data_IF_162854687741
#
_entry.id   IF_162854687741
#
_cell.length_a   1.000
_cell.length_b   1.000
_cell.length_c   1.000
_cell.angle_alpha   90.00
_cell.angle_beta   90.00
_cell.angle_gamma   90.00
#
_symmetry.space_group_name_H-M   'P 1'
#
loop_
_entity.id
_entity.type
_entity.pdbx_description
1 polymer ?
#
# COMPACT_ATOMS: atom_id res chain seq x y z
N UNK A 1 -10.15 -15.53 22.35
CA UNK A 1 -9.17 -14.76 22.13
C UNK A 1 -9.13 -14.64 20.72
N UNK A 2 -9.26 -12.90 20.22
CA UNK A 2 -9.02 -12.36 19.54
C UNK A 2 -7.88 -12.19 18.56
N UNK A 3 -7.87 -12.95 17.24
CA UNK A 3 -7.06 -12.84 16.42
C UNK A 3 -6.79 -11.52 15.81
N UNK A 4 -6.23 -10.86 16.03
CA UNK A 4 -5.64 -9.67 15.01
C UNK A 4 -5.09 -10.12 14.05
N UNK A 5 -5.79 -9.25 13.21
CA UNK A 5 -4.91 -9.52 11.27
C UNK A 5 -4.36 -8.10 11.70
N UNK A 6 -2.83 -8.39 11.81
CA UNK A 6 -2.37 -6.73 11.29
C UNK A 6 -2.24 -6.52 9.98
N UNK A 7 -2.96 -5.35 9.67
CA UNK A 7 -3.33 -4.75 8.46
C UNK A 7 -2.35 -3.31 8.49
N UNK A 8 -1.02 -3.37 7.63
CA UNK A 8 -0.38 -1.98 7.71
C UNK A 8 -0.72 -1.46 7.04
N UNK A 9 -1.70 -0.44 7.07
CA UNK A 9 -2.35 0.60 6.04
C UNK A 9 -1.78 1.89 5.90
N UNK A 10 -1.35 2.40 4.59
CA UNK A 10 -1.11 3.31 3.78
C UNK A 10 -2.53 4.51 3.66
N UNK A 11 -3.07 4.75 4.48
CA UNK A 11 -4.09 5.89 4.30
C UNK A 11 -3.81 7.73 4.13
N UNK A 12 -4.33 7.35 2.69
CA UNK A 12 -3.94 8.73 2.18
C UNK A 12 -5.11 9.67 3.08
N UNK A 13 -4.62 10.48 4.36
CA UNK A 13 -5.62 11.29 4.85
C UNK A 13 -5.94 12.51 4.17
N UNK A 14 -7.10 12.39 3.27
CA UNK A 14 -7.26 14.08 3.22
C UNK A 14 -7.96 14.70 4.59
N UNK A 15 -7.56 15.70 5.04
CA UNK A 15 -8.08 16.10 6.52
C UNK A 15 -9.32 16.93 6.08
N UNK A 16 -10.83 16.49 6.29
CA UNK A 16 -11.75 16.56 6.40
C UNK A 16 -12.01 17.48 7.54
N UNK A 17 -11.72 18.49 8.06
CA UNK A 17 -11.97 19.22 9.09
C UNK A 17 -13.52 19.75 9.50
N UNK A 18 -14.40 19.07 10.35
CA UNK A 18 -15.93 19.50 10.64
C UNK A 18 -15.35 19.93 11.78
N UNK A 19 -16.25 21.11 11.90
CA UNK A 19 -16.17 22.10 13.04
C UNK A 19 -17.23 21.59 14.01
N UNK A 20 -16.88 21.01 15.39
CA UNK A 20 -18.05 20.44 16.89
C UNK A 20 -18.62 21.85 17.13
N UNK A 21 -19.98 21.70 17.36
CA UNK A 21 -20.73 22.64 18.35
C UNK A 21 -20.54 22.08 19.86
N UNK A 22 -20.32 23.01 20.71
CA UNK A 22 -20.86 23.21 22.45
C UNK A 22 -22.04 22.28 22.91
N UNK A 23 -22.41 21.76 23.27
CA UNK A 23 -23.42 21.74 24.33
C UNK A 23 -23.19 21.33 25.95
N UNK A 24 -23.67 22.10 26.60
CA UNK A 24 -23.42 22.16 28.55
C UNK A 24 -24.96 22.09 29.24
N UNK A 25 -24.63 21.46 29.89
CA UNK A 25 -25.37 21.27 31.19
C UNK A 25 -27.11 20.47 31.39
N UNK A 26 -26.55 20.43 32.91
CA UNK A 26 -28.14 19.74 33.70
C UNK A 26 -28.71 18.58 33.73
N UNK A 27 -29.30 18.35 35.04
CA UNK A 27 -29.27 17.96 36.45
C UNK A 27 -30.26 17.18 37.22
N UNK A 28 -29.85 16.17 38.23
CA UNK A 28 -30.73 15.73 39.35
C UNK A 28 -32.14 14.53 38.51
N UNK A 29 -32.70 14.06 39.60
CA UNK A 29 -32.49 12.94 40.75
C UNK A 29 -33.32 11.84 41.07
N UNK A 30 -32.96 10.80 41.80
CA UNK A 30 -33.52 10.33 42.75
C UNK A 30 -34.41 9.47 42.73
N UNK A 31 -34.92 8.15 43.98
CA UNK A 31 -35.78 7.26 44.15
C UNK A 31 -36.45 5.68 43.55
N UNK A 32 -35.90 4.96 44.22
CA UNK A 32 -35.98 3.81 44.59
C UNK A 32 -37.28 3.31 44.31
N UNK A 33 -37.55 1.31 44.00
CA UNK A 33 -37.65 1.20 44.26
C UNK A 33 -37.48 -0.93 43.86
N UNK A 34 -38.00 -1.89 44.34
CA UNK A 34 -37.80 -3.45 43.47
C UNK A 34 -39.23 -4.02 43.01
N UNK A 35 -39.05 -4.80 42.47
CA UNK A 35 -39.92 -5.93 42.28
C UNK A 35 -39.23 -7.04 41.22
N UNK A 36 -39.16 -8.31 41.58
CA UNK A 36 -39.10 -9.49 40.44
C UNK A 36 -38.57 -10.00 39.33
N UNK A 37 -37.96 -10.92 39.36
CA UNK A 37 -37.17 -11.63 38.33
C UNK A 37 -37.92 -11.84 37.28
N UNK A 38 -37.61 -11.36 35.90
CA UNK A 38 -38.50 -11.46 34.73
C UNK A 38 -37.60 -12.35 34.10
N UNK A 39 -38.18 -13.56 34.05
CA UNK A 39 -37.45 -14.78 33.02
C UNK A 39 -37.52 -14.63 31.67
N UNK A 40 -37.01 -13.67 31.04
CA UNK A 40 -36.65 -13.79 29.73
C UNK A 40 -35.58 -14.61 28.99
N UNK A 41 -36.52 -15.36 28.53
CA UNK A 41 -36.00 -16.15 27.32
C UNK A 41 -35.42 -15.93 26.31
N UNK A 42 -33.92 -15.37 26.71
CA UNK A 42 -33.48 -14.19 25.42
C UNK A 42 -33.54 -15.67 24.03
N UNK A 43 -34.13 -15.52 23.33
CA UNK A 43 -33.82 -16.05 22.34
C UNK A 43 -32.39 -15.82 21.59
N UNK A 44 -31.58 -16.41 21.37
CA UNK A 44 -30.28 -16.21 20.81
C UNK A 44 -30.67 -16.61 19.50
N UNK A 45 -30.64 -15.15 18.50
CA UNK A 45 -30.87 -15.25 17.12
C UNK A 45 -29.43 -15.31 16.99
N UNK A 46 -29.23 -16.37 16.27
CA UNK A 46 -28.29 -16.91 15.68
C UNK A 46 -28.25 -15.97 14.73
N UNK A 47 -26.90 -14.96 14.40
CA UNK A 47 -26.96 -14.54 13.30
C UNK A 47 -26.52 -15.31 12.51
N UNK A 48 -26.94 -15.37 11.05
CA UNK A 48 -26.89 -16.12 10.14
C UNK A 48 -25.08 -15.81 9.42
N UNK A 49 -24.54 -17.16 9.97
CA UNK A 49 -23.05 -17.27 9.80
C UNK A 49 -22.28 -16.29 8.51
N UNK A 50 -21.72 -15.15 8.29
CA UNK A 50 -21.58 -14.63 7.14
C UNK A 50 -20.97 -15.45 5.85
N UNK A 51 -21.32 -15.91 4.64
CA UNK A 51 -20.63 -17.18 4.04
C UNK A 51 -19.55 -16.23 3.62
N UNK A 52 -18.41 -17.06 4.22
CA UNK A 52 -16.68 -16.63 4.09
C UNK A 52 -15.98 -17.17 2.83
N UNK A 53 -16.26 -15.45 1.86
CA UNK A 53 -16.02 -15.59 0.36
C UNK A 53 -14.56 -16.21 0.17
N UNK A 54 -14.71 -17.14 -0.66
CA UNK A 54 -13.08 -18.09 -0.80
C UNK A 54 -12.46 -16.77 -0.78
N UNK A 55 -11.06 -17.66 -0.59
CA UNK A 55 -9.27 -16.87 -1.24
C UNK A 55 -9.39 -16.79 -2.30
N UNK A 56 -9.57 -17.55 -3.75
CA UNK A 56 -9.43 -17.67 -5.09
C UNK A 56 -10.46 -16.37 -5.77
N UNK A 57 -11.29 -16.70 -4.71
CA UNK A 57 -12.64 -15.05 -5.81
C UNK A 57 -11.83 -13.93 -5.19
N UNK A 58 -11.61 -13.67 -4.13
CA UNK A 58 -10.44 -12.63 -3.53
C UNK A 58 -9.49 -12.20 -4.08
N UNK A 59 -8.42 -12.98 -4.51
CA UNK A 59 -7.40 -12.80 -5.60
C UNK A 59 -7.59 -12.81 -6.85
N UNK A 60 -9.09 -13.32 -7.50
CA UNK A 60 -9.05 -12.95 -9.21
C UNK A 60 -9.72 -11.40 -8.89
N UNK A 61 -10.30 -10.78 -7.73
CA UNK A 61 -10.66 -9.56 -7.84
C UNK A 61 -9.13 -8.49 -7.21
N UNK A 62 -8.62 -9.06 -6.80
CA UNK A 62 -7.67 -8.43 -6.95
C UNK A 62 -6.51 -8.14 -7.96
N UNK A 63 -5.91 -9.70 -9.08
CA UNK A 63 -5.86 -9.17 -10.45
C UNK A 63 -6.26 -8.52 -10.97
N UNK A 64 -7.97 -8.66 -10.90
CA UNK A 64 -8.60 -7.50 -12.16
C UNK A 64 -8.62 -5.80 -11.66
N UNK A 65 -8.54 -5.49 -10.28
CA UNK A 65 -8.76 -4.13 -10.07
C UNK A 65 -7.12 -3.68 -9.97
N UNK A 66 -6.10 -4.56 -9.95
CA UNK A 66 -4.64 -4.10 -10.32
C UNK A 66 -4.46 -4.17 -11.62
N UNK A 67 -4.65 -5.34 -12.40
CA UNK A 67 -5.10 -4.93 -13.89
C UNK A 67 -5.64 -3.78 -14.45
N UNK A 68 -6.64 -3.25 -14.52
CA UNK A 68 -7.52 -2.32 -14.93
C UNK A 68 -6.74 -1.08 -14.32
N UNK A 69 -6.20 -1.01 -13.21
CA UNK A 69 -5.01 0.46 -12.60
C UNK A 69 -3.77 0.11 -13.43
N UNK A 70 -3.52 -0.68 -13.46
CA UNK A 70 -2.18 -0.60 -14.59
C UNK A 70 -2.44 -0.74 -16.09
N UNK A 71 -3.64 -0.66 -16.16
CA UNK A 71 -3.51 -0.69 -17.71
C UNK A 71 -4.26 0.72 -18.33
N UNK A 72 -4.90 1.46 -17.32
CA UNK A 72 -5.37 2.48 -17.26
C UNK A 72 -4.35 3.37 -17.18
N UNK A 73 -3.51 3.79 -16.15
CA UNK A 73 -2.53 4.29 -15.70
C UNK A 73 -1.20 4.35 -16.70
N UNK A 74 -0.91 3.15 -17.42
CA UNK A 74 0.15 3.11 -18.04
C UNK A 74 -0.14 3.58 -20.00
N UNK A 75 -1.70 3.24 -20.08
CA UNK A 75 -2.10 3.53 -21.38
C UNK A 75 -2.41 5.39 -21.18
N UNK A 76 -2.83 6.21 -20.27
CA UNK A 76 -3.12 7.13 -20.16
C UNK A 76 -1.93 7.85 -20.43
N UNK A 77 -0.68 7.71 -19.54
CA UNK A 77 1.03 8.14 -20.05
C UNK A 77 1.28 7.68 -21.31
N UNK A 78 1.49 6.27 -22.03
CA UNK A 78 1.33 5.83 -23.49
C UNK A 78 0.77 6.81 -24.77
N UNK A 79 -0.31 7.28 -24.26
CA UNK A 79 -1.11 8.09 -25.28
C UNK A 79 -0.40 9.70 -24.69
N UNK A 80 -0.13 10.25 -23.92
CA UNK A 80 0.27 11.64 -23.87
C UNK A 80 1.85 11.70 -24.80
N UNK A 81 2.65 10.42 -23.91
CA UNK A 81 4.10 9.93 -25.00
C UNK A 81 3.85 10.62 -26.59
N UNK A 82 3.05 9.33 -26.57
CA UNK A 82 2.59 9.44 -28.43
C UNK A 82 2.04 10.75 -28.99
N UNK A 83 1.27 11.32 -28.06
CA UNK A 83 0.77 13.26 -28.53
C UNK A 83 1.96 13.28 -28.71
N UNK A 84 2.97 13.54 -27.75
CA UNK A 84 3.88 14.59 -27.55
C UNK A 84 5.33 13.84 -28.95
N UNK A 85 5.38 12.43 -29.39
CA UNK A 85 6.12 12.29 -30.53
C UNK A 85 5.67 12.35 -31.88
N UNK A 86 3.97 12.30 -31.67
CA UNK A 86 3.56 13.11 -33.44
C UNK A 86 3.48 14.17 -33.42
N UNK A 87 3.51 15.45 -31.98
CA UNK A 87 3.20 16.86 -32.67
C UNK A 87 4.39 17.93 -32.29
N UNK A 88 5.02 17.47 -31.41
CA UNK A 88 6.18 18.00 -30.73
C UNK A 88 5.89 19.08 -29.62
N UNK A 89 4.65 19.27 -29.26
CA UNK A 89 3.76 20.14 -28.62
C UNK A 89 4.18 20.05 -27.57
N UNK A 90 4.68 21.93 -26.59
CA UNK A 90 5.39 22.18 -25.43
C UNK A 90 4.12 21.57 -24.27
N UNK A 91 3.01 21.37 -24.89
CA UNK A 91 1.70 21.26 -24.03
C UNK A 91 1.52 19.63 -23.82
N UNK A 92 2.22 19.13 -24.82
CA UNK A 92 1.82 17.49 -25.00
C UNK A 92 2.98 17.00 -24.04
N UNK A 93 4.02 17.77 -23.97
CA UNK A 93 5.04 17.46 -23.15
C UNK A 93 4.92 16.84 -21.59
N UNK A 94 4.50 18.91 -21.06
CA UNK A 94 3.96 18.80 -19.39
C UNK A 94 3.05 17.19 -19.32
N UNK A 95 1.62 17.10 -20.48
CA UNK A 95 1.07 16.33 -19.96
C UNK A 95 1.58 14.80 -19.69
N UNK A 96 2.52 14.76 -20.80
CA UNK A 96 3.30 13.69 -20.63
C UNK A 96 4.00 13.25 -19.36
N UNK A 97 4.89 14.26 -18.78
CA UNK A 97 5.54 14.33 -17.58
C UNK A 97 4.73 14.16 -16.86
N UNK A 98 3.30 14.60 -16.13
CA UNK A 98 2.56 14.90 -15.23
C UNK A 98 2.06 13.39 -15.21
N UNK A 99 1.30 12.53 -16.50
CA UNK A 99 1.16 11.20 -16.88
C UNK A 99 1.61 9.92 -16.31
N UNK A 100 3.26 10.20 -16.66
CA UNK A 100 4.35 9.36 -16.07
C UNK A 100 4.42 9.66 -14.65
N UNK A 101 4.29 10.67 -14.31
CA UNK A 101 4.83 10.47 -12.70
C UNK A 101 3.50 9.57 -12.04
N UNK A 102 2.12 9.94 -12.29
CA UNK A 102 0.95 9.08 -11.90
C UNK A 102 0.97 7.40 -12.33
N UNK A 103 1.39 7.31 -13.87
CA UNK A 103 1.64 5.79 -14.18
C UNK A 103 2.84 5.24 -13.45
N UNK A 104 3.76 5.84 -13.34
CA UNK A 104 5.72 5.43 -12.31
C UNK A 104 4.97 4.99 -11.12
N UNK A 105 3.71 6.19 -10.60
CA UNK A 105 3.57 5.80 -8.77
C UNK A 105 2.72 4.59 -8.96
N UNK A 106 1.68 4.78 -9.66
CA UNK A 106 0.67 3.58 -9.62
C UNK A 106 1.83 2.06 -10.06
N UNK A 107 1.93 1.95 -10.99
CA UNK A 107 3.25 0.55 -11.12
C UNK A 107 4.17 0.41 -10.17
N UNK A 108 4.33 1.26 -9.44
CA UNK A 108 5.57 0.94 -8.54
C UNK A 108 5.12 0.40 -7.20
N UNK A 109 3.44 1.06 -6.87
CA UNK A 109 2.40 0.48 -5.61
C UNK A 109 2.08 -0.35 -5.76
N UNK A 110 1.83 -1.17 -7.29
CA UNK A 110 1.08 -2.19 -7.65
C UNK A 110 2.37 -3.32 -7.42
N UNK A 111 3.52 -3.14 -8.17
CA UNK A 111 4.77 -4.15 -8.09
C UNK A 111 5.21 -4.28 -6.91
N UNK A 112 5.30 -3.16 -6.09
CA UNK A 112 5.57 -3.43 -4.51
C UNK A 112 4.76 -4.75 -3.68
N UNK A 113 3.70 -4.12 -3.73
CA UNK A 113 2.47 -5.09 -2.76
C UNK A 113 2.36 -6.76 -3.76
N UNK A 114 2.51 -6.58 -4.87
CA UNK A 114 2.53 -7.83 -5.90
C UNK A 114 3.80 -8.88 -5.08
N UNK A 115 5.12 -7.98 -5.19
CA UNK A 115 6.57 -8.50 -4.65
C UNK A 115 6.06 -8.82 -3.16
N UNK A 116 6.13 -8.26 -2.14
CA UNK A 116 5.35 -8.54 -0.94
C UNK A 116 4.72 -10.09 -0.85
N UNK A 117 3.72 -10.19 -1.89
CA UNK A 117 2.17 -11.24 -1.72
C UNK A 117 3.23 -12.51 -2.20
N UNK A 118 4.16 -12.42 -3.16
CA UNK A 118 4.83 -13.67 -4.17
C UNK A 118 6.05 -14.40 -3.22
N UNK A 119 6.73 -12.96 -2.63
CA UNK A 119 7.69 -13.27 -1.39
C UNK A 119 7.45 -13.67 -0.28
N UNK A 120 6.00 -13.72 -0.10
CA UNK A 120 5.76 -14.61 1.42
C UNK A 120 4.39 -15.86 0.74
N UNK A 121 4.18 -16.26 -0.16
CA UNK A 121 3.97 -17.54 -1.32
C UNK A 121 4.65 -17.92 -1.52
N UNK A 122 6.01 -17.94 -1.70
CA UNK A 122 7.35 -18.13 -2.18
C UNK A 122 8.06 -18.66 -0.80
N UNK A 123 7.83 -18.30 0.46
CA UNK A 123 8.29 -18.95 1.61
C UNK A 123 6.90 -19.77 2.63
N UNK A 124 5.86 -19.91 1.60
CA UNK A 124 4.58 -20.78 2.27
C UNK A 124 4.34 -20.53 3.87
N UNK A 125 4.39 -18.94 3.86
CA UNK A 125 3.47 -18.06 4.62
C UNK A 125 2.17 -17.85 5.05
N UNK A 126 1.61 -18.18 6.13
CA UNK A 126 -0.01 -18.08 6.25
C UNK A 126 -0.01 -16.38 6.16
N UNK A 127 -0.63 -16.02 4.82
CA UNK A 127 -0.72 -14.83 3.82
C UNK A 127 -2.26 -15.27 3.48
N UNK A 128 -3.58 -14.64 3.94
CA UNK A 128 -4.88 -14.80 3.69
C UNK A 128 -5.64 -13.62 2.90
N UNK A 129 -5.83 -13.39 2.16
CA UNK A 129 -6.41 -12.27 1.27
C UNK A 129 -6.88 -11.64 2.13
N UNK A 130 -6.78 -10.47 1.75
CA UNK A 130 -7.87 -9.09 2.63
C UNK A 130 -9.28 -9.26 1.99
N UNK A 131 -10.16 -8.98 2.78
CA UNK A 131 -11.89 -9.01 2.43
C UNK A 131 -12.03 -8.48 1.86
N UNK A 132 -11.56 -7.28 1.35
CA UNK A 132 -12.07 -6.50 0.26
C UNK A 132 -10.76 -5.57 -0.87
N UNK A 133 -10.00 -6.71 -1.11
CA UNK A 133 -8.42 -6.30 -2.07
C UNK A 133 -8.79 -5.09 -2.84
N UNK A 134 -9.55 -4.04 -2.78
CA UNK A 134 -9.61 -3.29 -3.65
C UNK A 134 -8.43 -1.54 -3.93
N UNK A 135 -7.46 -2.03 -2.29
CA UNK A 135 -6.61 -1.01 -2.28
C UNK A 135 -5.41 -1.74 -2.38
N UNK A 136 -4.72 -1.04 -2.23
CA UNK A 136 -2.98 -1.58 -2.63
C UNK A 136 -2.49 -2.86 -1.89
N UNK A 137 -3.20 -2.69 -0.95
CA UNK A 137 -2.67 -3.98 0.38
C UNK A 137 -3.98 -5.17 -0.40
N UNK A 138 -3.12 -6.64 -0.40
CA UNK A 138 -4.01 -7.71 -1.37
C UNK A 138 -4.28 -8.79 -0.24
N UNK A 139 -3.07 -8.56 0.77
CA UNK A 139 -3.12 -9.88 1.88
C UNK A 139 -2.90 -9.49 3.50
N UNK A 140 -3.07 -10.39 4.37
CA UNK A 140 -2.59 -10.25 5.68
C UNK A 140 -1.05 -10.94 6.02
N UNK A 141 -0.97 -10.49 6.82
CA UNK A 141 0.35 -11.52 7.37
C UNK A 141 0.31 -11.41 9.20
N UNK A 142 0.61 -12.83 9.53
CA UNK A 142 0.24 -13.35 11.09
C UNK A 142 1.73 -13.31 11.76
N UNK A 143 1.97 -12.70 12.55
CA UNK A 143 3.40 -12.89 13.48
C UNK A 143 3.17 -13.77 13.92
N UNK A 144 2.01 -14.52 14.82
CA UNK A 144 1.92 -15.60 15.10
C UNK A 144 2.17 -16.97 14.50
N UNK A 145 1.62 -17.07 13.22
CA UNK A 145 1.95 -18.12 12.49
C UNK A 145 2.72 -18.54 10.91
N UNK A 146 3.61 -17.12 11.30
CA UNK A 146 4.78 -16.99 10.44
C UNK A 146 5.97 -17.06 11.48
N UNK A 147 7.25 -17.77 10.63
CA UNK A 147 8.48 -18.05 11.00
C UNK A 147 9.08 -16.14 10.77
N UNK A 148 10.21 -16.09 11.31
CA UNK A 148 11.13 -14.87 10.72
C UNK A 148 11.78 -15.09 9.25
N UNK A 149 11.83 -16.30 8.66
CA UNK A 149 12.37 -16.27 7.70
C UNK A 149 11.29 -16.25 6.29
N UNK A 150 9.96 -16.32 7.12
CA UNK A 150 9.07 -16.07 6.36
C UNK A 150 8.30 -14.38 6.08
N UNK A 151 8.50 -14.19 7.34
CA UNK A 151 8.58 -12.40 7.88
C UNK A 151 9.91 -11.86 6.52
N UNK A 152 11.32 -12.33 6.30
CA UNK A 152 12.13 -12.05 5.49
C UNK A 152 11.97 -11.67 3.95
N UNK A 153 11.30 -13.37 3.90
CA UNK A 153 11.39 -13.69 2.27
C UNK A 153 10.04 -12.54 1.98
N UNK A 154 8.90 -12.23 2.99
CA UNK A 154 7.91 -11.55 1.83
C UNK A 154 8.43 -9.92 1.89
N UNK A 155 9.12 -9.30 3.62
CA UNK A 155 9.45 -8.05 3.28
C UNK A 155 10.37 -8.00 2.04
N UNK A 156 11.30 -8.74 1.54
CA UNK A 156 12.03 -8.86 0.68
C UNK A 156 11.55 -8.84 -0.93
N UNK A 157 10.05 -9.01 -0.76
CA UNK A 157 9.81 -9.06 -2.15
C UNK A 157 9.65 -8.03 -2.11
N UNK A 158 9.26 -7.07 -1.75
CA UNK A 158 8.57 -5.55 -2.10
C UNK A 158 9.68 -4.63 -3.27
N UNK A 159 10.83 -4.88 -2.32
CA UNK A 159 11.97 -3.48 -2.71
C UNK A 159 12.61 -4.87 -3.86
N UNK A 160 12.62 -5.98 -3.72
CA UNK A 160 12.98 -6.59 -5.25
C UNK A 160 11.80 -6.47 -6.34
N UNK A 161 10.85 -6.37 -6.25
CA UNK A 161 9.97 -5.98 -7.38
C UNK A 161 9.88 -4.73 -8.13
N UNK A 162 10.34 -3.99 -7.49
CA UNK A 162 10.77 -2.26 -7.46
C UNK A 162 11.64 -2.15 -8.55
N UNK A 163 13.08 -2.94 -7.71
CA UNK A 163 13.68 -2.48 -8.51
C UNK A 163 14.14 -3.51 -9.96
N UNK A 164 12.76 -4.23 -9.97
CA UNK A 164 12.72 -5.22 -10.91
C UNK A 164 12.27 -4.31 -11.83
N UNK A 165 11.02 -3.50 -11.47
CA UNK A 165 10.35 -2.81 -12.42
C UNK A 165 11.46 -1.45 -13.06
N UNK A 166 12.08 -1.04 -12.36
CA UNK A 166 13.18 -0.24 -12.81
C UNK A 166 14.11 -0.39 -13.68
N UNK A 167 14.99 -1.79 -13.49
CA UNK A 167 15.59 -2.18 -14.40
C UNK A 167 14.46 -2.39 -15.91
N UNK A 168 13.24 -3.04 -15.72
CA UNK A 168 12.29 -3.11 -17.00
C UNK A 168 11.93 -1.68 -17.22
N UNK A 169 11.72 -0.66 -16.92
CA UNK A 169 11.88 0.34 -17.11
C UNK A 169 13.20 1.18 -18.08
N UNK A 170 14.04 0.88 -17.44
CA UNK A 170 15.38 1.72 -17.50
C UNK A 170 15.89 0.97 -19.25
N UNK A 171 15.45 -1.09 -19.57
CA UNK A 171 15.67 -1.20 -20.37
C UNK A 171 14.92 -1.81 -21.66
N UNK A 172 13.65 -1.51 -21.26
CA UNK A 172 12.70 -1.53 -22.50
C UNK A 172 11.96 0.02 -23.22
N UNK A 173 12.16 1.06 -22.18
CA UNK A 173 12.04 2.57 -22.62
C UNK A 173 13.46 3.69 -22.54
N UNK A 174 13.59 4.08 -24.01
CA UNK A 174 14.61 4.84 -24.10
C UNK A 174 14.35 6.42 -24.00
N UNK A 175 14.87 6.64 -23.17
CA UNK A 175 15.26 7.84 -22.19
C UNK A 175 15.76 9.31 -22.88
N UNK A 176 14.65 9.35 -23.96
CA UNK A 176 14.89 10.37 -24.88
C UNK A 176 14.07 11.82 -25.03
N UNK A 177 13.04 11.85 -23.95
CA UNK A 177 12.19 13.26 -23.70
C UNK A 177 11.91 12.64 -22.41
N UNK A 178 11.58 14.13 -21.77
CA UNK A 178 11.15 14.43 -20.04
C UNK A 178 10.10 13.94 -19.76
N UNK A 179 9.03 13.41 -20.38
CA UNK A 179 7.99 12.28 -20.00
C UNK A 179 8.62 10.45 -20.08
N UNK A 180 9.50 10.10 -20.58
CA UNK A 180 9.87 9.17 -20.46
C UNK A 180 10.95 8.88 -19.10
N UNK A 181 12.00 10.18 -18.84
CA UNK A 181 12.85 10.47 -18.12
C UNK A 181 11.86 10.43 -16.89
N UNK A 182 10.63 10.94 -16.84
CA UNK A 182 9.96 11.70 -15.29
C UNK A 182 9.59 9.92 -14.96
N UNK A 183 9.12 9.16 -16.13
CA UNK A 183 9.00 7.53 -15.57
C UNK A 183 9.71 6.73 -15.26
N UNK A 184 11.02 6.87 -15.74
CA UNK A 184 11.93 6.30 -14.93
C UNK A 184 12.39 6.58 -13.44
N UNK A 185 12.13 7.96 -13.41
CA UNK A 185 12.64 8.96 -12.33
C UNK A 185 11.19 8.74 -11.11
N UNK A 186 10.29 8.22 -11.39
CA UNK A 186 9.36 7.98 -10.81
C UNK A 186 9.38 6.26 -9.85
N UNK A 187 9.91 5.82 -10.93
CA UNK A 187 9.50 4.23 -10.49
C UNK A 187 11.18 4.13 -9.36
N UNK A 188 12.05 4.60 -10.06
CA UNK A 188 13.42 4.61 -9.34
C UNK A 188 13.58 5.24 -7.76
N UNK A 189 13.09 6.82 -7.72
CA UNK A 189 12.38 7.27 -6.38
C UNK A 189 11.69 6.59 -5.17
N UNK A 190 10.77 5.88 -6.24
CA UNK A 190 9.70 5.27 -5.42
C UNK A 190 10.36 3.65 -4.98
N UNK A 191 11.63 2.99 -5.72
CA UNK A 191 12.25 2.19 -5.34
C UNK A 191 13.49 2.32 -3.99
N UNK A 192 13.97 3.90 -4.41
CA UNK A 192 14.96 4.22 -3.31
C UNK A 192 13.78 4.32 -1.84
N UNK A 193 12.74 5.06 -1.59
CA UNK A 193 12.09 5.38 -0.58
C UNK A 193 11.55 4.56 0.30
N UNK A 194 10.99 3.15 -0.75
CA UNK A 194 10.92 1.84 -0.10
C UNK A 194 12.10 0.58 0.37
N UNK A 195 13.60 1.04 -0.11
CA UNK A 195 14.53 0.36 0.75
C UNK A 195 15.06 1.31 2.11
N UNK A 196 14.73 2.28 1.88
CA UNK A 196 14.69 3.61 2.98
C UNK A 196 14.05 3.28 4.52
N UNK A 197 12.87 3.07 4.06
CA UNK A 197 11.97 2.35 5.18
C UNK A 197 11.99 1.13 5.72
N UNK A 198 12.31 0.14 4.90
CA UNK A 198 12.00 -1.03 5.07
C UNK A 198 13.48 -1.86 4.76
N UNK A 199 14.60 -1.24 4.60
CA UNK A 199 15.78 -1.77 4.61
C UNK A 199 16.09 -1.92 6.11
N UNK A 200 16.00 -0.74 7.08
CA UNK A 200 16.55 -1.03 8.17
C UNK A 200 15.50 -1.60 9.14
N UNK A 201 14.11 -2.16 8.46
CA UNK A 201 13.35 -3.02 9.80
C UNK A 201 13.99 -4.87 8.99
N UNK A 202 13.97 -4.97 7.96
CA UNK A 202 15.10 -6.11 7.24
C UNK A 202 15.99 -6.09 7.70
N UNK A 203 16.62 -5.57 7.90
CA UNK A 203 18.16 -5.56 8.44
C UNK A 203 18.33 -5.47 10.09
N UNK A 204 17.28 -5.03 10.78
CA UNK A 204 16.74 -5.69 12.71
C UNK A 204 16.39 -6.92 12.79
N UNK A 205 15.66 -7.40 11.79
CA UNK A 205 14.87 -9.08 11.90
C UNK A 205 16.44 -10.04 11.06
N UNK A 206 16.77 -9.18 10.52
CA UNK A 206 17.60 -10.58 9.78
C UNK A 206 19.17 -10.70 11.14
N UNK A 207 19.25 -9.33 11.64
CA UNK A 207 19.63 -9.17 13.09
C UNK A 207 19.42 -10.30 14.12
N UNK A 208 18.15 -11.10 13.99
CA UNK A 208 17.42 -11.59 14.60
C UNK A 208 16.30 -10.80 15.86
N UNK A 209 16.18 -9.54 15.90
CA UNK A 209 15.23 -8.80 16.39
C UNK A 209 13.80 -9.37 16.17
N UNK A 210 12.65 -8.97 16.64
CA UNK A 210 11.54 -9.55 16.98
C UNK A 210 11.08 -8.82 15.25
N UNK A 211 9.95 -9.51 14.75
CA UNK A 211 9.34 -8.75 13.48
C UNK A 211 8.76 -7.50 13.74
N UNK A 212 7.75 -7.68 14.66
CA UNK A 212 6.84 -6.86 14.73
C UNK A 212 6.93 -5.77 15.20
N UNK A 213 8.46 -5.95 16.52
CA UNK A 213 8.73 -4.98 17.49
C UNK A 213 9.71 -3.95 16.25
N UNK A 214 10.00 -4.40 15.34
CA UNK A 214 11.17 -3.95 14.29
C UNK A 214 10.40 -3.09 13.47
N UNK A 215 8.79 -3.47 12.88
CA UNK A 215 8.27 -3.20 12.15
C UNK A 215 7.26 -1.53 13.32
N UNK A 216 6.75 -2.14 14.82
CA UNK A 216 6.03 -0.93 15.20
C UNK A 216 7.34 0.19 15.64
N UNK A 217 9.10 0.06 15.38
CA UNK A 217 9.79 1.10 15.93
C UNK A 217 9.86 1.90 14.58
N UNK A 218 9.73 1.45 13.29
CA UNK A 218 9.86 2.08 12.05
C UNK A 218 8.75 2.81 11.35
N UNK A 219 7.30 2.58 12.52
CA UNK A 219 6.04 3.13 12.01
C UNK A 219 5.94 4.57 13.07
N UNK A 220 6.76 4.00 14.41
CA UNK A 220 6.58 4.96 15.62
C UNK A 220 7.78 6.09 15.00
N UNK A 221 8.65 5.95 14.44
CA UNK A 221 10.04 6.52 15.00
C UNK A 221 9.77 8.10 13.54
N UNK A 222 8.42 8.05 12.71
CA UNK A 222 8.72 8.47 11.66
C UNK A 222 9.68 8.29 10.42
N UNK A 223 9.61 7.04 10.43
CA UNK A 223 10.73 6.98 8.94
C UNK A 223 9.66 6.38 7.72
N UNK A 224 8.89 6.22 7.64
CA UNK A 224 8.10 6.13 6.76
C UNK A 224 8.15 7.87 6.06
N UNK A 225 7.29 8.89 6.77
CA UNK A 225 7.47 10.16 6.25
C UNK A 225 8.70 10.42 5.87
N UNK A 226 9.82 10.66 6.34
CA UNK A 226 11.28 10.44 6.15
C UNK A 226 11.32 9.98 4.64
N UNK A 227 10.86 8.52 4.37
CA UNK A 227 11.56 7.50 3.71
C UNK A 227 10.69 8.35 2.13
N UNK A 228 9.12 8.64 2.55
CA UNK A 228 9.06 9.58 0.98
C UNK A 228 9.57 11.07 0.92
N UNK A 229 9.76 11.70 1.97
CA UNK A 229 10.62 12.85 1.18
C UNK A 229 12.01 12.32 0.75
N UNK A 230 12.65 11.67 0.70
CA UNK A 230 13.63 11.46 -0.11
C UNK A 230 12.95 10.68 -1.07
N UNK A 231 12.37 10.14 -1.19
CA UNK A 231 11.56 9.07 -2.38
C UNK A 231 11.68 10.49 -3.29
N UNK A 232 10.76 11.60 -3.11
CA UNK A 232 10.37 12.92 -3.58
C UNK A 232 11.19 13.43 -4.29
N UNK A 233 12.68 13.42 -3.20
CA UNK A 233 13.74 14.91 -3.61
C UNK A 233 14.56 13.55 -4.68
N UNK A 234 14.90 12.20 -4.37
CA UNK A 234 15.24 11.42 -5.41
C UNK A 234 14.37 11.59 -7.02
N UNK A 235 13.08 11.47 -7.00
CA UNK A 235 12.75 11.59 -8.19
C UNK A 235 13.23 12.54 -9.09
N UNK A 236 13.27 14.18 -8.14
CA UNK A 236 13.38 15.30 -9.06
C UNK A 236 14.82 14.68 -9.01
N UNK A 237 15.90 14.76 -8.26
CA UNK A 237 17.39 14.67 -9.18
C UNK A 237 17.49 14.22 -10.11
N UNK A 238 16.50 12.49 -10.16
CA UNK A 238 17.18 11.65 -11.13
C UNK A 238 16.73 12.40 -12.39
N UNK A 239 14.77 12.82 -12.44
CA UNK A 239 14.72 13.68 -13.89
C UNK A 239 15.47 14.22 -14.41
N UNK A 240 15.88 15.97 -13.33
CA UNK A 240 16.61 16.52 -13.44
C UNK A 240 18.07 16.26 -14.01
N UNK A 241 18.37 14.98 -13.94
CA UNK A 241 19.96 14.53 -14.57
C UNK A 241 19.34 14.20 -15.86
N UNK A 242 18.50 13.57 -16.30
CA UNK A 242 18.15 13.47 -17.17
C UNK A 242 17.35 13.59 -18.50
N UNK A 243 16.83 15.13 -18.04
CA UNK A 243 16.67 16.27 -18.95
C UNK A 243 17.28 16.85 -19.49
#
# INVERSE_FOLDING_TARGET
>A
MRNELFIVSVTLTMSETTITPSAENASADDSTAAAAPENTTQVRQTEPAKKKVPDSVRLRTAIQYHGYALLAAFGIWAATDAWLTSTGLTLASVMSVIAAFAAGSVLATIFHEWGHFIGARLAGSHSPMVYKPVTAFIFGFSFEKNTREQFLSMSLGGPVANWLLVLIVALMIPIDNAGRAMLLATVAGRAIAVVLFEGPVIMRVWNREDPKESLDIALNDGSQDKSRVHGWLAILIIWLIAV
#
